data_IF_661894559642
#
_entry.id   IF_661894559642
#
_cell.length_a   1.000
_cell.length_b   1.000
_cell.length_c   1.000
_cell.angle_alpha   90.00
_cell.angle_beta   90.00
_cell.angle_gamma   90.00
#
_symmetry.space_group_name_H-M   'P 1'
#
loop_
_entity.id
_entity.type
_entity.pdbx_description
1 polymer ?
#
# COMPACT_ATOMS: atom_id res chain seq x y z
N UNK A 1 -0.14 28.88 -34.75
CA UNK A 1 -0.27 28.00 -33.16
C UNK A 1 -0.95 27.88 -31.93
N UNK A 2 -2.16 27.41 -32.42
CA UNK A 2 -2.69 27.44 -30.94
C UNK A 2 -3.40 26.02 -30.77
N UNK A 3 -3.21 25.18 -30.10
CA UNK A 3 -2.77 23.62 -29.48
C UNK A 3 -4.40 23.93 -28.85
N UNK A 4 -5.09 23.37 -28.87
CA UNK A 4 -6.94 23.39 -28.74
C UNK A 4 -6.81 22.59 -27.18
N UNK A 5 -5.86 23.52 -26.24
CA UNK A 5 -6.03 22.78 -24.67
C UNK A 5 -7.42 22.95 -24.08
N UNK A 6 -8.26 24.22 -24.27
CA UNK A 6 -9.77 24.25 -23.89
C UNK A 6 -10.41 23.01 -24.23
N UNK A 7 -10.20 21.90 -24.64
CA UNK A 7 -10.88 20.68 -24.84
C UNK A 7 -10.03 19.47 -24.43
N UNK A 8 -8.62 19.35 -24.19
CA UNK A 8 -7.96 18.06 -23.78
C UNK A 8 -8.20 17.94 -22.47
N UNK A 9 -9.06 16.58 -22.29
CA UNK A 9 -9.41 16.28 -21.18
C UNK A 9 -8.10 15.73 -20.59
N UNK A 10 -7.94 16.26 -19.12
CA UNK A 10 -7.04 15.75 -18.01
C UNK A 10 -7.81 14.18 -17.95
N UNK A 11 -8.85 13.80 -18.23
CA UNK A 11 -9.02 12.25 -18.44
C UNK A 11 -7.69 11.11 -17.85
N UNK A 12 -8.29 11.50 -15.84
CA UNK A 12 -7.31 10.81 -14.98
C UNK A 12 -7.58 9.60 -15.88
N UNK A 13 -7.00 8.56 -15.74
CA UNK A 13 -6.92 7.12 -16.18
C UNK A 13 -8.03 6.37 -14.32
N UNK A 14 -9.35 5.94 -14.69
CA UNK A 14 -9.82 5.32 -13.78
C UNK A 14 -9.42 4.29 -12.77
N UNK A 15 -8.03 3.56 -13.28
CA UNK A 15 -6.99 3.18 -12.98
C UNK A 15 -6.52 3.59 -11.37
N UNK A 16 -6.38 4.88 -11.68
CA UNK A 16 -5.95 5.95 -10.13
C UNK A 16 -7.07 6.09 -9.28
N UNK A 17 -7.90 6.17 -9.27
CA UNK A 17 -9.04 5.73 -8.72
C UNK A 17 -8.98 4.33 -7.69
N UNK A 18 -8.76 3.13 -8.52
CA UNK A 18 -8.74 1.85 -7.93
C UNK A 18 -7.04 1.97 -7.38
N UNK A 19 -6.17 2.63 -7.32
CA UNK A 19 -4.87 2.27 -7.45
C UNK A 19 -4.35 1.76 -5.60
N UNK A 20 -5.35 2.96 -5.09
CA UNK A 20 -4.56 3.39 -3.63
C UNK A 20 -5.80 2.13 -2.74
N UNK A 21 -6.80 1.53 -3.07
CA UNK A 21 -7.30 0.55 -2.76
C UNK A 21 -6.79 -0.60 -2.81
N UNK A 22 -5.95 -1.00 -4.42
CA UNK A 22 -5.41 -2.04 -4.87
C UNK A 22 -3.54 -2.39 -4.02
N UNK A 23 -3.23 -1.18 -3.79
CA UNK A 23 -2.18 -1.16 -3.21
C UNK A 23 -2.06 -1.81 -1.86
N UNK A 24 -3.05 -0.84 -0.76
CA UNK A 24 -4.07 -1.34 0.08
C UNK A 24 -3.78 -3.02 0.81
N UNK A 25 -4.83 -3.60 -0.60
CA UNK A 25 -5.10 -4.66 -0.62
C UNK A 25 -4.07 -5.45 -0.45
N UNK A 26 -2.86 -5.23 -1.77
CA UNK A 26 -1.69 -6.10 -1.81
C UNK A 26 -1.03 -6.15 -0.34
N UNK A 27 -0.69 -5.05 0.09
CA UNK A 27 -0.06 -4.45 1.81
C UNK A 27 -1.21 -5.39 2.57
N UNK A 28 -2.08 -5.67 3.22
CA UNK A 28 -2.97 -6.67 3.65
C UNK A 28 -2.82 -7.83 3.41
N UNK A 29 -2.88 -8.19 2.27
CA UNK A 29 -2.32 -9.89 1.99
C UNK A 29 -0.88 -10.40 2.58
N UNK A 30 0.20 -9.54 1.75
CA UNK A 30 1.49 -9.99 2.86
C UNK A 30 1.90 -9.34 4.12
N UNK A 31 0.76 -8.84 4.80
CA UNK A 31 1.08 -8.87 6.44
C UNK A 31 0.56 -10.02 6.98
N UNK A 32 -0.83 -10.36 6.52
CA UNK A 32 -1.71 -11.68 6.42
C UNK A 32 -0.68 -12.75 6.61
N UNK A 33 -0.15 -12.83 5.35
CA UNK A 33 0.85 -14.21 5.14
C UNK A 33 1.94 -14.23 5.96
N UNK A 34 2.18 -12.86 5.88
CA UNK A 34 4.11 -12.93 7.30
C UNK A 34 3.25 -13.15 8.80
N UNK A 35 2.29 -13.30 8.88
CA UNK A 35 1.28 -13.09 10.29
C UNK A 35 1.12 -14.66 10.22
N UNK A 36 0.54 -15.45 9.34
CA UNK A 36 0.43 -16.81 9.07
C UNK A 36 1.73 -17.91 9.02
N UNK A 37 2.90 -17.22 8.30
CA UNK A 37 4.30 -17.77 8.34
C UNK A 37 4.68 -17.23 9.87
N UNK A 38 4.94 -17.19 10.64
CA UNK A 38 5.19 -16.99 12.13
C UNK A 38 4.03 -18.03 12.83
N UNK A 39 3.10 -17.55 12.79
CA UNK A 39 1.79 -18.99 13.49
C UNK A 39 2.20 -20.37 13.06
N UNK A 40 2.64 -20.18 12.10
CA UNK A 40 3.30 -21.95 11.32
C UNK A 40 4.64 -22.29 12.10
N UNK A 41 5.28 -21.56 12.37
CA UNK A 41 6.83 -21.44 12.83
C UNK A 41 6.73 -21.84 14.38
N UNK A 42 6.08 -20.87 15.11
CA UNK A 42 5.77 -20.97 16.68
C UNK A 42 5.74 -22.50 16.97
N UNK A 43 4.87 -23.43 16.79
CA UNK A 43 4.58 -24.39 16.94
C UNK A 43 5.83 -25.88 16.72
N UNK A 44 6.93 -25.31 15.77
CA UNK A 44 7.88 -25.66 15.70
C UNK A 44 9.21 -25.65 16.48
N UNK A 45 9.21 -24.31 17.09
CA UNK A 45 10.09 -23.57 18.19
C UNK A 45 9.81 -24.40 19.19
N UNK A 46 8.82 -24.19 19.74
CA UNK A 46 8.16 -24.44 20.98
C UNK A 46 7.24 -26.23 21.33
N UNK A 47 7.70 -26.70 20.18
CA UNK A 47 7.70 -28.32 20.54
C UNK A 47 8.92 -29.21 20.04
N UNK A 48 10.04 -28.66 19.48
CA UNK A 48 11.05 -29.07 19.02
C UNK A 48 12.62 -29.39 19.83
N UNK A 49 12.79 -30.30 20.35
CA UNK A 49 14.37 -29.99 21.72
C UNK A 49 15.10 -29.60 20.37
N UNK A 50 15.00 -29.80 19.10
CA UNK A 50 16.02 -29.50 17.83
C UNK A 50 16.45 -28.51 17.95
N UNK A 51 15.18 -27.35 18.04
CA UNK A 51 15.58 -25.53 17.82
C UNK A 51 15.88 -24.87 18.97
N UNK A 52 16.38 -25.59 20.22
CA UNK A 52 16.39 -25.32 21.65
C UNK A 52 17.69 -23.78 21.44
N UNK A 53 18.05 -23.20 22.56
CA UNK A 53 18.91 -22.41 22.40
C UNK A 53 19.44 -21.90 21.53
N UNK A 54 20.44 -21.47 20.87
CA UNK A 54 21.21 -20.59 20.32
C UNK A 54 20.35 -20.32 18.95
N UNK A 55 19.35 -21.85 18.15
CA UNK A 55 18.54 -21.54 17.16
C UNK A 55 17.60 -20.51 17.35
N UNK A 56 17.30 -20.71 18.81
CA UNK A 56 15.40 -20.01 18.87
C UNK A 56 15.92 -18.57 19.10
N UNK A 57 17.07 -17.97 19.68
CA UNK A 57 17.86 -17.03 19.36
C UNK A 57 18.11 -16.46 18.19
N UNK A 58 18.71 -17.01 17.48
CA UNK A 58 18.60 -16.82 16.15
C UNK A 58 16.89 -16.45 15.02
N UNK A 59 16.11 -17.43 15.36
CA UNK A 59 14.89 -16.98 14.63
C UNK A 59 13.99 -16.05 15.85
N UNK A 60 14.59 -16.12 16.73
CA UNK A 60 13.69 -14.85 17.30
C UNK A 60 14.02 -13.48 16.97
N UNK A 61 15.37 -13.40 16.34
CA UNK A 61 16.02 -12.07 16.20
C UNK A 61 15.64 -12.04 14.73
N UNK A 62 15.62 -12.87 13.73
CA UNK A 62 14.75 -12.75 12.40
C UNK A 62 13.76 -12.21 12.31
N UNK A 63 12.81 -13.04 13.64
CA UNK A 63 11.42 -12.84 13.67
C UNK A 63 10.86 -11.39 14.08
N UNK A 64 12.33 -10.56 15.12
CA UNK A 64 12.01 -9.00 14.99
C UNK A 64 12.51 -8.36 13.48
N UNK A 65 13.03 -8.59 12.72
CA UNK A 65 13.32 -7.72 11.61
C UNK A 65 12.68 -8.04 10.40
N UNK A 66 12.44 -9.52 10.82
CA UNK A 66 10.74 -9.10 9.06
C UNK A 66 9.68 -8.43 9.96
N UNK A 67 9.39 -7.97 10.78
CA UNK A 67 7.80 -7.68 11.48
C UNK A 67 8.57 -6.43 11.59
N UNK A 68 9.43 -5.74 11.83
CA UNK A 68 9.87 -4.21 12.23
C UNK A 68 10.04 -3.99 10.42
N UNK A 69 10.21 -4.49 9.48
CA UNK A 69 10.19 -4.28 8.15
C UNK A 69 8.49 -4.29 7.37
N UNK A 70 7.81 -5.75 7.61
CA UNK A 70 6.33 -5.49 7.86
C UNK A 70 5.86 -4.29 8.20
N UNK A 71 6.10 -3.61 9.28
CA UNK A 71 5.20 -2.58 9.99
C UNK A 71 5.88 -1.27 9.40
N UNK A 72 7.17 -1.03 8.81
CA UNK A 72 7.74 0.07 8.22
C UNK A 72 6.87 -0.12 6.41
N UNK A 73 6.61 -1.22 5.87
CA UNK A 73 5.92 -1.33 4.95
C UNK A 73 4.19 -1.29 4.84
N UNK A 74 3.63 -1.57 5.62
CA UNK A 74 2.44 -2.14 5.70
C UNK A 74 1.41 -1.35 7.21
N UNK A 75 2.11 -1.30 8.05
CA UNK A 75 1.85 -0.48 9.80
C UNK A 75 1.37 0.77 9.44
N UNK A 76 0.23 1.10 10.06
CA UNK A 76 -0.61 2.22 10.33
C UNK A 76 0.35 3.70 9.67
N UNK A 77 1.58 4.04 9.71
CA UNK A 77 2.10 4.62 9.23
C UNK A 77 3.08 3.90 8.10
N UNK A 78 2.90 3.24 7.68
CA UNK A 78 3.64 2.32 6.36
C UNK A 78 3.81 3.54 5.35
N UNK A 79 4.52 2.80 4.48
CA UNK A 79 5.04 3.86 3.57
C UNK A 79 4.06 3.33 2.26
N UNK A 80 3.32 1.94 2.46
CA UNK A 80 2.46 1.71 1.20
C UNK A 80 1.01 2.43 1.68
N UNK A 81 0.71 2.48 2.53
CA UNK A 81 -0.35 3.31 3.63
C UNK A 81 -0.62 4.90 2.87
N UNK A 82 1.15 5.06 3.05
CA UNK A 82 1.29 6.84 2.52
C UNK A 82 1.04 7.08 0.83
N UNK A 83 1.35 6.45 0.16
CA UNK A 83 1.57 5.99 -1.15
C UNK A 83 0.10 5.59 -1.41
N UNK A 84 -0.60 5.03 -0.67
CA UNK A 84 -2.49 4.98 -1.14
C UNK A 84 -2.79 6.05 -0.59
N UNK A 85 -2.60 6.82 0.12
CA UNK A 85 -3.19 7.81 0.32
C UNK A 85 -2.71 9.00 -0.95
N UNK A 86 -1.41 9.21 -1.36
CA UNK A 86 -1.05 9.83 -2.24
C UNK A 86 -2.00 10.03 -3.44
N UNK A 87 -2.08 8.69 -3.90
CA UNK A 87 -2.53 8.49 -4.73
C UNK A 87 -4.06 8.88 -4.98
N UNK A 88 -4.92 8.78 -3.75
CA UNK A 88 -5.85 9.55 -3.83
C UNK A 88 -6.15 10.73 -3.48
N UNK A 89 -5.43 11.33 -2.84
CA UNK A 89 -5.44 12.99 -2.90
C UNK A 89 -5.19 13.49 -4.23
N UNK A 90 -4.04 12.80 -5.54
CA UNK A 90 -4.08 12.59 -6.76
C UNK A 90 -5.15 12.60 -7.75
N UNK A 91 -5.98 11.90 -7.26
CA UNK A 91 -7.05 11.19 -8.15
C UNK A 91 -7.94 12.40 -8.03
N UNK A 92 -8.49 12.88 -6.15
CA UNK A 92 -9.37 13.93 -5.87
C UNK A 92 -8.73 15.13 -6.32
N UNK A 93 -7.50 15.23 -6.52
CA UNK A 93 -7.08 16.98 -7.25
C UNK A 93 -7.67 17.46 -8.24
N UNK A 94 -7.45 15.96 -9.50
CA UNK A 94 -7.23 15.89 -10.76
C UNK A 94 -9.10 15.86 -11.21
N UNK A 95 -9.95 14.84 -10.17
CA UNK A 95 -10.98 14.89 -10.80
C UNK A 95 -12.19 16.30 -10.57
N UNK A 96 -11.08 17.26 -9.75
CA UNK A 96 -12.44 18.19 -8.96
C UNK A 96 -11.73 19.04 -10.01
N UNK A 97 -10.44 19.48 -10.50
CA UNK A 97 -10.30 20.12 -11.45
C UNK A 97 -10.84 20.02 -12.84
N UNK A 98 -11.02 18.45 -13.33
CA UNK A 98 -11.79 18.31 -15.03
C UNK A 98 -12.97 18.49 -14.48
N UNK A 99 -14.17 18.67 -13.21
CA UNK A 99 -15.27 19.40 -12.82
C UNK A 99 -15.29 20.75 -12.87
N UNK A 100 -14.46 21.57 -12.50
CA UNK A 100 -14.61 23.05 -12.51
C UNK A 100 -14.05 23.15 -13.81
N UNK A 101 -13.48 22.79 -14.68
CA UNK A 101 -12.82 23.04 -16.08
C UNK A 101 -14.67 22.93 -16.75
N UNK A 102 -14.74 21.39 -16.94
CA UNK A 102 -16.00 21.26 -17.49
C UNK A 102 -17.66 22.61 -17.34
N UNK A 103 -17.33 22.65 -15.97
CA UNK A 103 -18.23 23.65 -15.43
C UNK A 103 -18.37 25.26 -15.90
N UNK A 104 -16.69 25.43 -15.88
CA UNK A 104 -16.64 27.19 -16.55
C UNK A 104 -16.46 27.11 -18.09
N UNK A 105 -16.16 26.15 -18.92
CA UNK A 105 -15.65 26.20 -19.81
C UNK A 105 -17.25 25.96 -20.88
N UNK A 106 -18.35 24.66 -20.23
CA UNK A 106 -19.60 24.55 -21.09
C UNK A 106 -20.75 26.25 -20.72
N UNK A 107 -20.40 26.74 -19.32
CA UNK A 107 -20.93 27.96 -19.27
C UNK A 107 -20.55 29.11 -20.35
N UNK A 108 -19.62 29.40 -21.74
CA UNK A 108 -18.94 30.12 -21.97
C UNK A 108 -19.92 30.20 -23.26
#
# INVERSE_FOLDING_TARGET
>A
MSGNVDGANLMVKPDLASAGAHINGCAQTMADELAALAGNLHPVLDGGQDWSGTTQQYFEGLEAEWNYAANGLFGPDGVLGQIAQAMQVNWNNYSEAEYSNTSTWQHS
#
